data_IF_273066052069
#
_entry.id   IF_273066052069
#
_cell.length_a   1.000
_cell.length_b   1.000
_cell.length_c   1.000
_cell.angle_alpha   90.00
_cell.angle_beta   90.00
_cell.angle_gamma   90.00
#
_symmetry.space_group_name_H-M   'P 1'
#
loop_
_entity.id
_entity.type
_entity.pdbx_description
1 polymer ?
#
# COMPACT_ATOMS: atom_id res chain seq x y z
N UNK A 1 0.19 -7.43 -20.48
CA UNK A 1 1.02 -6.17 -19.77
C UNK A 1 0.56 -4.68 -19.91
N UNK A 2 1.36 -4.02 -19.01
CA UNK A 2 1.06 -2.71 -18.55
C UNK A 2 1.72 -1.87 -19.33
N UNK A 3 1.00 -0.69 -20.18
CA UNK A 3 1.61 0.16 -20.84
C UNK A 3 1.97 1.03 -20.02
N UNK A 4 1.18 1.72 -18.99
CA UNK A 4 1.78 2.53 -18.50
C UNK A 4 1.24 2.48 -16.94
N UNK A 5 2.09 3.11 -16.05
CA UNK A 5 1.50 2.75 -14.63
C UNK A 5 1.78 4.29 -13.39
N UNK A 6 1.07 4.00 -12.79
CA UNK A 6 1.19 5.28 -11.73
C UNK A 6 2.16 4.74 -10.14
N UNK A 7 2.64 5.22 -10.04
CA UNK A 7 3.03 5.07 -8.46
C UNK A 7 2.60 5.76 -7.73
N UNK A 8 2.11 5.02 -6.82
CA UNK A 8 1.19 6.23 -5.37
C UNK A 8 2.21 5.95 -4.07
N UNK A 9 3.28 6.23 -4.23
CA UNK A 9 4.58 6.87 -3.44
C UNK A 9 5.29 7.98 -3.68
N UNK A 10 6.60 8.00 -2.70
CA UNK A 10 7.54 9.72 -3.15
C UNK A 10 8.41 8.44 -2.94
N UNK A 11 9.67 9.63 -3.22
CA UNK A 11 11.44 9.17 -2.63
C UNK A 11 11.88 7.91 -3.46
N UNK A 12 12.84 7.04 -2.90
CA UNK A 12 13.96 6.19 -3.45
C UNK A 12 12.56 5.12 -4.12
N UNK A 13 11.50 5.02 -2.94
CA UNK A 13 11.01 3.52 -3.84
C UNK A 13 9.95 3.71 -5.13
N UNK A 14 10.01 4.90 -5.22
CA UNK A 14 9.22 5.31 -6.62
C UNK A 14 10.19 5.10 -7.36
N UNK A 15 11.61 6.02 -7.87
CA UNK A 15 12.48 5.47 -8.30
C UNK A 15 12.69 4.52 -8.61
N UNK A 16 12.61 2.97 -7.61
CA UNK A 16 13.55 1.58 -7.66
C UNK A 16 12.17 1.29 -8.76
N UNK A 17 10.75 1.73 -8.68
CA UNK A 17 9.99 0.99 -9.29
C UNK A 17 10.10 1.57 -10.45
N UNK A 18 10.20 2.75 -10.95
CA UNK A 18 9.94 3.65 -11.93
C UNK A 18 11.31 2.69 -12.57
N UNK A 19 12.38 2.72 -12.74
CA UNK A 19 13.52 1.71 -13.40
C UNK A 19 13.11 0.34 -13.82
N UNK A 20 12.64 -0.33 -12.62
CA UNK A 20 11.48 -1.34 -13.55
C UNK A 20 10.92 -1.18 -14.25
N UNK A 21 10.17 -0.77 -14.20
CA UNK A 21 9.53 0.10 -15.31
C UNK A 21 9.81 0.47 -16.86
N UNK A 22 11.11 0.88 -16.62
CA UNK A 22 11.63 1.23 -18.00
C UNK A 22 12.80 0.51 -18.33
N UNK A 23 13.14 -0.73 -17.69
CA UNK A 23 13.56 -2.18 -18.24
C UNK A 23 12.74 -2.87 -18.91
N UNK A 24 11.65 -2.78 -18.65
CA UNK A 24 10.20 -3.34 -19.25
C UNK A 24 9.66 -2.45 -20.44
N UNK A 25 9.91 -1.37 -20.85
CA UNK A 25 9.55 -0.62 -21.22
C UNK A 25 7.97 0.71 -21.23
N UNK A 26 7.70 0.00 -19.72
CA UNK A 26 6.45 0.80 -19.22
C UNK A 26 6.62 2.17 -19.10
N UNK A 27 5.86 2.95 -19.42
CA UNK A 27 5.58 4.65 -18.99
C UNK A 27 4.89 4.51 -17.67
N UNK A 28 5.85 5.61 -16.87
CA UNK A 28 5.33 5.94 -15.59
C UNK A 28 5.12 7.22 -15.33
N UNK A 29 3.99 7.34 -14.28
CA UNK A 29 3.47 8.47 -13.61
C UNK A 29 3.99 8.55 -12.26
N UNK A 30 4.65 9.40 -11.86
CA UNK A 30 5.21 9.99 -10.46
C UNK A 30 3.66 11.03 -9.73
N UNK A 31 3.30 10.62 -8.60
CA UNK A 31 2.44 11.52 -7.79
C UNK A 31 3.04 12.35 -6.92
N UNK A 32 2.88 13.90 -6.49
CA UNK A 32 3.28 14.38 -5.74
C UNK A 32 2.36 15.27 -4.69
N UNK A 33 3.10 16.01 -3.77
CA UNK A 33 2.58 17.05 -3.07
C UNK A 33 3.07 18.41 -2.72
N UNK A 34 2.47 19.10 -2.92
CA UNK A 34 3.10 20.70 -2.72
C UNK A 34 4.68 20.72 -2.40
N UNK A 35 4.58 19.88 -0.84
CA UNK A 35 6.11 19.35 -0.22
C UNK A 35 7.21 19.16 -1.28
N UNK A 36 6.93 18.02 -2.17
CA UNK A 36 7.53 17.43 -3.21
C UNK A 36 7.29 17.73 -4.49
N UNK A 37 7.39 18.66 -4.84
CA UNK A 37 7.18 20.19 -6.17
C UNK A 37 8.68 19.78 -6.95
N UNK A 38 9.86 19.44 -6.14
CA UNK A 38 11.65 19.73 -6.51
C UNK A 38 12.02 17.94 -6.12
N UNK A 39 10.84 17.24 -5.51
CA UNK A 39 11.77 15.84 -5.20
C UNK A 39 12.18 15.18 -6.58
N UNK A 40 12.93 14.72 -6.04
CA UNK A 40 13.62 13.65 -7.21
C UNK A 40 12.98 12.33 -8.24
N UNK A 41 11.95 11.88 -7.39
CA UNK A 41 11.16 10.98 -7.90
C UNK A 41 10.11 11.65 -9.10
N UNK A 42 10.29 13.07 -8.68
CA UNK A 42 8.80 13.46 -9.74
C UNK A 42 9.67 14.32 -10.79
N UNK A 43 11.04 14.58 -11.16
CA UNK A 43 11.87 14.49 -12.08
C UNK A 43 12.56 13.86 -13.05
N UNK A 44 12.33 12.43 -12.00
CA UNK A 44 12.31 11.17 -12.89
C UNK A 44 11.64 10.54 -13.27
N UNK A 45 10.24 10.33 -13.52
CA UNK A 45 9.07 10.19 -13.73
C UNK A 45 9.16 10.38 -15.08
N UNK A 46 8.48 9.99 -16.32
CA UNK A 46 7.64 10.63 -17.90
C UNK A 46 6.81 11.35 -17.56
N UNK A 47 5.87 11.25 -16.49
CA UNK A 47 4.35 12.00 -16.34
C UNK A 47 4.88 12.43 -14.79
N UNK A 48 4.37 13.77 -14.41
CA UNK A 48 4.22 13.50 -12.84
C UNK A 48 2.83 14.76 -12.33
N UNK A 49 1.76 13.90 -11.70
CA UNK A 49 0.82 14.26 -11.03
C UNK A 49 1.00 15.20 -10.04
N UNK A 50 0.12 16.41 -9.49
CA UNK A 50 -0.19 17.17 -8.69
C UNK A 50 -1.26 16.48 -7.86
N UNK A 51 -1.41 15.91 -6.08
CA UNK A 51 -2.39 14.98 -5.56
C UNK A 51 -2.40 16.18 -4.81
N UNK A 52 -1.85 16.69 -4.21
CA UNK A 52 -2.67 18.11 -3.07
C UNK A 52 -1.25 18.61 -1.88
N UNK A 53 -2.12 19.05 -1.20
CA UNK A 53 -1.46 19.65 0.09
C UNK A 53 -0.38 18.81 0.06
N UNK A 54 1.15 19.58 1.27
CA UNK A 54 1.76 18.46 2.15
C UNK A 54 1.81 17.76 2.95
N UNK A 55 0.18 17.76 3.71
CA UNK A 55 -0.26 17.01 4.56
C UNK A 55 -0.52 15.73 3.84
N UNK A 56 0.00 14.69 4.28
CA UNK A 56 -0.12 13.10 3.88
C UNK A 56 -1.66 12.95 3.43
N UNK A 57 -2.60 13.12 4.84
CA UNK A 57 -4.05 13.27 4.50
C UNK A 57 -4.75 13.71 2.90
N UNK A 58 -4.02 14.78 2.84
CA UNK A 58 -4.68 15.49 1.84
C UNK A 58 -3.79 15.18 0.47
N UNK A 59 -2.92 14.05 0.62
CA UNK A 59 -2.07 13.88 -0.73
C UNK A 59 -1.96 12.24 -1.16
N UNK A 60 -0.52 11.76 0.02
CA UNK A 60 -0.47 10.11 -0.28
C UNK A 60 -1.58 9.37 0.64
N UNK A 61 -1.99 9.71 1.55
CA UNK A 61 -2.92 9.18 1.79
C UNK A 61 -5.30 9.01 1.17
N UNK A 62 -5.07 9.66 0.24
CA UNK A 62 -5.63 10.18 -0.68
C UNK A 62 -5.84 9.52 -1.42
N UNK A 63 -6.71 7.75 -0.99
CA UNK A 63 -7.12 7.24 -2.15
C UNK A 63 -7.79 7.69 -3.60
N UNK A 64 -8.51 8.61 -3.26
CA UNK A 64 -10.02 8.99 -4.28
C UNK A 64 -8.87 9.73 -5.39
N UNK A 65 -8.04 10.97 -5.04
CA UNK A 65 -6.94 11.93 -5.73
C UNK A 65 -6.04 10.63 -6.30
N UNK A 66 -5.62 9.32 -5.74
CA UNK A 66 -4.57 8.91 -6.21
C UNK A 66 -5.14 7.87 -7.64
N UNK A 67 -6.12 7.79 -7.02
CA UNK A 67 -6.95 6.64 -7.78
C UNK A 67 -7.68 7.63 -9.22
N UNK A 68 -8.04 8.61 -8.97
CA UNK A 68 -8.26 9.69 -9.99
C UNK A 68 -6.76 10.56 -10.95
N UNK A 69 -6.07 10.61 -10.33
CA UNK A 69 -4.54 10.62 -11.00
C UNK A 69 -4.32 9.71 -12.05
N UNK A 70 -4.68 8.16 -11.78
CA UNK A 70 -4.48 7.24 -12.37
C UNK A 70 -4.97 6.90 -13.67
N UNK A 71 -6.69 7.20 -13.53
CA UNK A 71 -7.37 7.21 -14.66
C UNK A 71 -6.88 8.35 -15.06
N UNK A 72 -7.30 9.54 -14.91
CA UNK A 72 -6.39 10.83 -15.81
C UNK A 72 -5.23 10.66 -16.76
N UNK A 73 -4.69 10.36 -15.84
CA UNK A 73 -3.14 9.68 -16.86
C UNK A 73 -3.14 8.73 -17.70
N UNK A 74 -4.01 7.90 -17.71
CA UNK A 74 -4.55 6.79 -18.70
C UNK A 74 -3.73 5.31 -18.03
N UNK A 75 -2.85 5.16 -16.79
CA UNK A 75 -2.19 4.48 -16.35
C UNK A 75 -3.12 3.09 -16.21
N UNK A 76 -2.92 2.15 -16.42
CA UNK A 76 -3.62 0.75 -16.39
C UNK A 76 -3.09 -0.18 -15.74
N UNK A 77 -2.46 0.61 -14.19
CA UNK A 77 -2.62 0.16 -13.32
C UNK A 77 -1.13 1.10 -11.90
N UNK A 78 -1.27 1.24 -10.70
CA UNK A 78 -1.43 1.19 -9.48
C UNK A 78 -0.19 0.71 -8.70
N UNK A 79 0.67 1.14 -8.25
CA UNK A 79 1.86 0.58 -7.30
C UNK A 79 2.07 0.96 -6.57
N UNK A 80 1.85 0.77 -5.48
CA UNK A 80 1.85 1.72 -4.36
C UNK A 80 3.20 1.67 -3.59
N UNK A 81 3.95 0.73 -3.61
CA UNK A 81 5.52 0.81 -3.01
C UNK A 81 5.51 0.12 -1.58
N UNK A 82 5.86 0.38 -0.55
CA UNK A 82 5.76 0.14 1.28
C UNK A 82 5.37 1.48 1.62
N UNK A 83 4.98 1.53 2.76
CA UNK A 83 4.07 2.39 3.46
C UNK A 83 2.77 2.94 2.88
N UNK A 84 2.55 4.20 3.66
CA UNK A 84 1.47 4.79 3.21
C UNK A 84 0.03 3.81 3.02
N UNK A 85 -0.52 3.35 1.45
CA UNK A 85 -1.54 2.78 1.48
C UNK A 85 -1.41 1.38 0.54
N UNK A 86 -0.10 0.64 0.93
CA UNK A 86 0.45 -0.54 0.31
C UNK A 86 -0.21 -1.63 0.77
N UNK A 87 -0.80 -1.31 2.52
CA UNK A 87 -1.47 -2.22 3.04
C UNK A 87 -3.01 -1.76 3.39
N UNK A 88 -3.51 -1.39 2.53
CA UNK A 88 -4.60 -0.56 2.50
C UNK A 88 -6.02 -1.49 1.96
N UNK A 89 -6.51 -2.53 2.48
CA UNK A 89 -7.28 -3.16 1.83
C UNK A 89 -8.47 -2.72 0.79
N UNK A 90 -8.57 -1.50 1.50
CA UNK A 90 -10.32 -0.64 0.85
C UNK A 90 -9.84 -0.01 -0.31
N UNK A 91 -8.21 0.43 -0.27
CA UNK A 91 -7.59 1.07 -1.43
C UNK A 91 -7.49 -0.03 -2.47
N UNK A 92 -6.85 -0.75 -2.13
CA UNK A 92 -6.72 -2.10 -3.48
C UNK A 92 -7.84 -2.58 -4.06
N UNK A 93 -8.89 -2.36 -2.94
CA UNK A 93 -10.07 -2.94 -3.79
C UNK A 93 -11.08 -1.71 -4.89
N UNK A 94 -10.77 -1.07 -4.04
CA UNK A 94 -11.02 0.95 -4.77
C UNK A 94 -10.26 0.85 -6.14
N UNK A 95 -9.23 0.69 -6.15
CA UNK A 95 -8.20 0.52 -7.45
C UNK A 95 -8.47 -0.50 -8.24
N UNK A 96 -8.99 -1.32 -7.91
CA UNK A 96 -9.46 -2.98 -9.07
C UNK A 96 -10.87 -2.19 -9.73
N UNK A 97 -11.68 -1.64 -8.05
CA UNK A 97 -13.25 -1.52 -8.58
C UNK A 97 -13.07 -0.55 -9.72
N UNK A 98 -12.05 0.66 -10.03
CA UNK A 98 -11.97 1.76 -10.94
C UNK A 98 -11.39 1.07 -11.83
N UNK A 99 -11.39 -0.56 -12.20
CA UNK A 99 -10.72 -1.10 -13.78
C UNK A 99 -9.27 -0.93 -14.00
N UNK A 100 -8.46 -0.34 -13.26
CA UNK A 100 -6.71 -0.21 -12.71
C UNK A 100 -6.53 -1.69 -12.26
N UNK A 101 -5.44 -2.20 -12.47
CA UNK A 101 -4.66 -3.57 -11.68
C UNK A 101 -4.24 -3.02 -9.86
N UNK A 102 -4.50 -3.14 -8.99
CA UNK A 102 -3.14 -2.81 -7.87
C UNK A 102 -2.43 -4.01 -8.09
N UNK A 103 -0.86 -3.65 -7.87
CA UNK A 103 0.53 -4.08 -7.80
C UNK A 103 0.46 -4.66 -6.54
N UNK A 104 -0.09 -6.03 -5.92
CA UNK A 104 0.26 -6.32 -4.45
C UNK A 104 -0.48 -7.70 -4.83
N UNK A 105 -0.95 -8.12 -3.40
CA UNK A 105 -1.85 -8.93 -3.02
C UNK A 105 -3.64 -8.64 -3.10
N UNK A 106 -4.35 -9.22 -3.35
CA UNK A 106 -5.37 -9.23 -3.61
C UNK A 106 -5.99 -8.46 -1.98
N UNK A 107 -6.81 -7.78 -1.89
CA UNK A 107 -7.78 -6.69 -1.01
C UNK A 107 -7.49 -7.86 0.32
N UNK A 108 -8.78 -9.43 0.32
CA UNK A 108 -8.53 -10.13 0.90
C UNK A 108 -7.68 -10.77 1.83
N UNK A 109 -6.39 -10.88 1.32
CA UNK A 109 -4.87 -10.85 1.57
C UNK A 109 -4.58 -9.92 2.52
N UNK A 110 -4.63 -9.12 1.98
CA UNK A 110 -4.46 -7.60 2.71
C UNK A 110 -4.72 -7.91 3.88
N UNK A 111 -6.47 -7.17 4.00
CA UNK A 111 -6.97 -7.54 4.82
C UNK A 111 -7.02 -8.60 6.40
N UNK A 112 -6.91 -9.98 5.93
CA UNK A 112 -6.32 -10.84 6.75
C UNK A 112 -4.82 -11.34 6.91
N UNK A 113 -4.42 -10.22 6.72
CA UNK A 113 -2.72 -9.96 6.95
C UNK A 113 -2.52 -8.80 7.58
N UNK A 114 -3.32 -7.94 7.80
CA UNK A 114 -2.83 -6.48 8.14
C UNK A 114 -3.50 -6.62 9.64
N UNK A 115 -4.26 -7.22 10.14
CA UNK A 115 -4.20 -7.41 11.71
C UNK A 115 -3.20 -8.82 12.12
N UNK A 116 -2.20 -7.95 13.08
CA UNK A 116 -1.56 -8.65 13.76
C UNK A 116 -2.25 -10.17 14.55
N UNK A 117 -3.26 -10.32 15.04
CA UNK A 117 -3.94 -10.98 15.97
C UNK A 117 -4.39 -11.97 14.58
N UNK A 118 -5.28 -11.34 13.84
CA UNK A 118 -6.16 -12.49 12.88
C UNK A 118 -5.17 -13.65 12.34
N UNK A 119 -4.23 -12.99 12.03
CA UNK A 119 -2.90 -13.34 10.78
C UNK A 119 -2.27 -14.17 11.58
N UNK A 120 -2.26 -14.07 13.26
CA UNK A 120 -1.36 -14.88 13.87
C UNK A 120 -2.73 -16.40 14.05
N UNK A 121 -3.78 -16.14 14.38
CA UNK A 121 -4.78 -16.90 13.95
C UNK A 121 -4.69 -18.01 13.11
N UNK A 122 -4.53 -17.23 11.38
CA UNK A 122 -4.92 -17.54 10.85
C UNK A 122 -3.54 -18.38 10.55
N UNK A 123 -2.12 -18.36 10.80
CA UNK A 123 -1.07 -19.04 10.88
C UNK A 123 -1.14 -20.46 11.49
N UNK A 124 -1.68 -20.04 12.67
CA UNK A 124 -1.76 -21.53 13.23
C UNK A 124 -2.70 -22.33 12.69
N UNK A 125 -3.58 -22.20 12.34
CA UNK A 125 -5.21 -22.52 11.48
C UNK A 125 -4.38 -23.65 10.06
N UNK A 126 -3.31 -22.40 9.50
CA UNK A 126 -2.69 -23.26 8.43
C UNK A 126 -1.51 -24.17 8.86
N UNK A 127 -0.96 -24.33 10.38
CA UNK A 127 0.04 -25.60 10.47
C UNK A 127 1.35 -24.67 10.50
N UNK A 128 0.82 -23.69 10.42
CA UNK A 128 2.11 -22.47 10.92
C UNK A 128 2.46 -22.74 11.92
N UNK A 129 3.89 -22.77 12.18
CA UNK A 129 4.40 -22.50 13.82
C UNK A 129 4.49 -20.97 14.36
N UNK A 130 3.75 -20.51 15.02
CA UNK A 130 3.87 -18.99 15.82
C UNK A 130 3.93 -19.32 17.00
N UNK A 131 4.49 -17.63 17.63
CA UNK A 131 4.99 -17.68 18.95
C UNK A 131 4.41 -17.75 20.12
N UNK A 132 3.79 -18.74 21.06
CA UNK A 132 2.94 -18.92 22.08
C UNK A 132 2.81 -17.29 22.40
N UNK A 133 1.23 -17.58 22.62
CA UNK A 133 0.78 -16.32 22.95
C UNK A 133 -0.92 -16.15 22.93
N UNK A 134 -1.97 -15.64 23.82
CA UNK A 134 -2.65 -15.74 23.81
C UNK A 134 -3.80 -14.44 22.73
N UNK A 135 -5.10 -15.14 22.28
CA UNK A 135 -6.18 -14.48 21.64
C UNK A 135 -7.02 -13.48 22.25
N UNK A 136 -7.85 -12.80 21.51
CA UNK A 136 -9.04 -12.40 22.12
C UNK A 136 -9.45 -12.03 23.48
N UNK A 137 -7.94 -11.48 24.55
CA UNK A 137 -8.03 -10.64 25.41
C UNK A 137 -8.77 -9.52 25.61
N UNK A 138 -9.91 -9.34 26.42
CA UNK A 138 -10.61 -8.25 26.39
C UNK A 138 -10.80 -7.02 27.63
N UNK A 139 -10.43 -7.81 28.98
CA UNK A 139 -9.77 -7.45 30.11
C UNK A 139 -8.17 -7.65 30.99
N UNK A 140 -8.24 -6.36 31.87
CA UNK A 140 -6.93 -6.48 32.37
C UNK A 140 -6.73 -8.19 33.46
N UNK A 141 -7.55 -8.40 33.96
CA UNK A 141 -7.27 -9.75 34.57
C UNK A 141 -7.04 -11.10 34.01
N UNK A 142 -7.64 -11.06 32.48
CA UNK A 142 -7.22 -12.13 31.69
C UNK A 142 -5.83 -11.64 31.24
N UNK A 143 -5.50 -10.26 31.26
CA UNK A 143 -4.10 -10.19 30.49
C UNK A 143 -3.24 -10.89 31.69
N UNK A 144 -3.50 -10.90 33.03
CA UNK A 144 -2.59 -10.82 34.38
C UNK A 144 -2.78 -12.55 34.04
N UNK A 145 -3.72 -13.47 34.11
CA UNK A 145 -3.81 -14.65 33.91
C UNK A 145 -2.87 -15.14 33.02
N UNK A 146 -3.11 -14.69 31.21
CA UNK A 146 -2.05 -15.03 30.27
C UNK A 146 -0.59 -14.81 30.97
N UNK A 147 -0.33 -14.39 31.26
CA UNK A 147 1.27 -13.59 31.97
C UNK A 147 1.68 -14.51 32.62
N UNK A 148 0.95 -14.99 33.72
CA UNK A 148 1.17 -16.11 34.31
C UNK A 148 1.07 -17.38 33.99
N UNK A 149 0.23 -17.97 32.39
CA UNK A 149 0.29 -18.76 32.18
C UNK A 149 1.50 -19.27 31.41
N UNK A 150 1.63 -18.20 30.58
CA UNK A 150 2.28 -18.11 29.70
C UNK A 150 4.52 -18.08 29.83
N UNK A 151 4.45 -17.34 31.27
CA UNK A 151 6.45 -17.24 31.96
C UNK A 151 6.48 -16.08 31.88
#
# INVERSE_FOLDING_TARGET
>A
MFTKLLIANRGEIAIRIMRACRELGIQTVAVYSEADVHAQHVQFADEAVFIGKAAPKESYLNADVLIRAALDSKADAIHPGYGFLSENASFAAAVESAGLTFIGPAAESIRAMGDKAESKILMKKSGVPTVPGFEGLESEDEFKRAAQEIG
#
